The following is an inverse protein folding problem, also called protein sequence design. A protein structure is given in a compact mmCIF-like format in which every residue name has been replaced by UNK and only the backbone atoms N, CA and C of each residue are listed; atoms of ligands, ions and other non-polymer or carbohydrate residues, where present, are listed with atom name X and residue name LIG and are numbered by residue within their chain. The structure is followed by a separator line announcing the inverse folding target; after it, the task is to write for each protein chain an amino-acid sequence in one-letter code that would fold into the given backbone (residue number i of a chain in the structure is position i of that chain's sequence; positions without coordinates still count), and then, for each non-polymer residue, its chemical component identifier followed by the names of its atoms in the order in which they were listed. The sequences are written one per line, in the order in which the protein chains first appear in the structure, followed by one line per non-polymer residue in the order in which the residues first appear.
data_IF_907008947756
#
_entry.id   IF_907008947756
#
_cell.length_a   1.000
_cell.length_b   1.000
_cell.length_c   1.000
_cell.angle_alpha   90.00
_cell.angle_beta   90.00
_cell.angle_gamma   90.00
#
_symmetry.space_group_name_H-M   'P 1'
#
loop_
_entity.id
_entity.type
_entity.pdbx_description
1 polymer ?
#
# COMPACT_ATOMS: atom_id res chain seq x y z
N UNK A 1 -8.17 2.86 46.55
CA UNK A 1 -9.07 1.37 46.14
C UNK A 1 -9.38 0.91 44.71
N UNK A 2 -8.33 1.03 43.82
CA UNK A 2 -8.07 0.52 42.62
C UNK A 2 -9.33 -0.38 42.25
N UNK A 3 -9.87 0.42 41.41
CA UNK A 3 -10.88 -0.12 40.56
C UNK A 3 -10.33 -1.35 39.19
N UNK A 4 -9.85 -2.74 39.84
CA UNK A 4 -9.34 -3.28 38.84
C UNK A 4 -10.72 -3.87 38.10
N UNK A 5 -10.53 -4.51 36.66
CA UNK A 5 -11.60 -4.91 36.30
C UNK A 5 -12.45 -4.57 35.11
N UNK A 6 -12.20 -3.59 34.16
CA UNK A 6 -12.56 -3.79 32.83
C UNK A 6 -11.43 -3.43 31.70
N UNK A 7 -10.44 -4.71 32.17
CA UNK A 7 -9.52 -4.84 30.51
C UNK A 7 -10.45 -6.23 30.04
N UNK A 8 -11.27 -5.49 29.22
CA UNK A 8 -11.82 -6.46 28.45
C UNK A 8 -10.32 -6.56 27.37
N UNK A 9 -9.62 -7.20 27.26
CA UNK A 9 -9.18 -7.77 25.78
C UNK A 9 -9.73 -6.87 24.81
N UNK A 10 -9.43 -6.09 24.28
CA UNK A 10 -9.08 -5.24 22.94
C UNK A 10 -8.35 -6.67 22.53
N UNK A 11 -8.70 -7.63 22.22
CA UNK A 11 -8.54 -8.47 21.13
C UNK A 11 -7.76 -7.54 19.69
N UNK A 12 -6.64 -7.00 19.35
CA UNK A 12 -6.44 -5.93 18.71
C UNK A 12 -7.37 -6.77 17.10
N UNK A 13 -8.10 -6.89 16.63
CA UNK A 13 -8.81 -7.21 15.45
C UNK A 13 -7.73 -5.91 14.86
N UNK A 14 -6.91 -6.17 14.15
CA UNK A 14 -6.42 -5.09 13.15
C UNK A 14 -7.75 -4.15 12.00
N UNK A 15 -8.24 -3.38 13.11
CA UNK A 15 -9.40 -2.58 12.88
C UNK A 15 -9.21 -1.15 12.46
N UNK A 16 -9.37 -0.45 11.83
CA UNK A 16 -9.01 0.62 11.66
C UNK A 16 -9.35 1.44 13.21
N UNK A 17 -8.48 2.32 13.37
CA UNK A 17 -8.23 3.41 14.36
C UNK A 17 -8.94 4.38 14.01
N UNK A 18 -9.26 5.41 14.82
CA UNK A 18 -9.64 6.66 14.68
C UNK A 18 -8.51 7.43 14.54
N UNK A 19 -8.88 8.36 12.97
CA UNK A 19 -7.52 9.06 12.77
C UNK A 19 -6.64 8.50 12.00
N UNK A 20 -6.10 7.54 12.09
CA UNK A 20 -5.79 6.49 11.08
C UNK A 20 -5.17 7.17 9.60
N UNK A 21 -3.84 7.37 9.39
CA UNK A 21 -3.68 8.28 8.45
C UNK A 21 -2.91 7.17 7.30
N UNK A 22 -2.19 6.33 7.47
CA UNK A 22 -1.31 5.16 7.05
C UNK A 22 -2.36 3.45 6.81
N UNK A 23 -1.63 2.36 6.14
CA UNK A 23 -2.68 1.22 6.42
C UNK A 23 -2.17 0.66 7.78
N UNK A 24 -3.21 -0.53 8.22
CA UNK A 24 -3.05 -1.14 9.34
C UNK A 24 -2.19 -1.91 9.12
N UNK A 25 -1.78 -2.65 10.41
CA UNK A 25 -0.37 -3.00 10.71
C UNK A 25 -0.60 -4.63 9.99
N UNK A 26 0.53 -4.90 9.16
CA UNK A 26 0.98 -6.26 8.35
C UNK A 26 0.45 -7.64 9.41
N UNK A 27 -0.46 -8.23 8.56
CA UNK A 27 -0.23 -9.48 9.72
C UNK A 27 0.32 -10.80 8.55
N UNK A 28 0.50 -10.70 7.68
CA UNK A 28 1.68 -11.41 5.97
C UNK A 28 2.46 -10.39 5.45
N UNK A 29 3.41 -11.64 5.30
CA UNK A 29 4.53 -10.83 4.27
C UNK A 29 4.51 -10.15 3.46
N UNK A 30 2.73 -10.12 2.99
CA UNK A 30 2.84 -9.89 1.30
C UNK A 30 2.33 -8.16 1.42
N UNK A 31 1.12 -8.05 3.02
CA UNK A 31 0.90 -6.70 3.64
C UNK A 31 1.96 -5.78 3.66
N UNK A 32 3.08 -6.82 4.18
CA UNK A 32 4.67 -5.83 4.86
C UNK A 32 5.24 -5.39 3.17
N UNK A 33 5.55 -6.33 2.53
CA UNK A 33 6.02 -5.63 1.09
C UNK A 33 4.79 -4.80 0.20
N UNK A 34 3.82 -4.51 0.50
CA UNK A 34 3.40 -3.47 -0.21
C UNK A 34 3.12 -2.68 0.72
N UNK A 35 2.95 -2.57 1.82
CA UNK A 35 3.60 -1.36 2.82
C UNK A 35 5.36 -0.91 2.20
N UNK A 36 6.24 -1.73 2.16
CA UNK A 36 7.54 -1.11 1.87
C UNK A 36 7.67 -0.25 0.56
N UNK A 37 6.48 -0.98 -0.36
CA UNK A 37 6.74 -0.87 -1.77
C UNK A 37 6.18 0.77 -1.70
N UNK A 38 4.45 1.12 -1.18
CA UNK A 38 3.86 2.50 -0.96
C UNK A 38 5.05 3.36 -0.69
N UNK A 39 5.63 2.89 0.41
CA UNK A 39 6.77 3.91 1.06
C UNK A 39 7.64 4.55 0.37
N UNK A 40 8.21 3.48 -0.75
CA UNK A 40 9.15 3.96 -2.13
C UNK A 40 8.36 4.94 -2.89
N UNK A 41 7.19 4.05 -3.17
CA UNK A 41 6.40 5.20 -4.67
C UNK A 41 6.21 6.68 -3.60
N UNK A 42 5.90 6.73 -2.38
CA UNK A 42 6.05 7.82 -1.89
C UNK A 42 6.86 8.88 -1.85
N UNK A 43 7.89 8.63 -1.56
CA UNK A 43 9.05 9.43 -1.71
C UNK A 43 9.38 9.58 -2.81
N UNK A 44 9.72 9.09 -4.21
CA UNK A 44 9.75 10.01 -5.43
C UNK A 44 8.59 10.60 -5.56
N UNK A 45 7.32 10.39 -5.57
CA UNK A 45 6.35 11.47 -5.67
C UNK A 45 6.56 12.62 -4.65
N UNK A 46 7.18 12.59 -3.28
CA UNK A 46 7.13 13.66 -3.10
C UNK A 46 8.28 14.56 -3.19
N UNK A 47 9.54 13.95 -3.29
CA UNK A 47 10.67 14.07 -4.10
C UNK A 47 9.81 15.09 -5.83
N UNK A 48 9.47 14.37 -6.63
CA UNK A 48 8.84 15.26 -7.71
C UNK A 48 8.27 16.19 -7.30
N UNK A 49 7.00 16.14 -6.25
CA UNK A 49 6.01 17.22 -5.87
C UNK A 49 6.98 18.63 -5.78
N UNK A 50 7.99 18.56 -4.92
CA UNK A 50 8.56 19.21 -4.02
C UNK A 50 9.76 19.74 -5.18
N UNK A 51 10.34 19.52 -5.93
CA UNK A 51 11.03 19.78 -7.48
C UNK A 51 10.10 20.79 -8.06
N UNK A 52 8.94 20.59 -8.20
CA UNK A 52 7.78 21.25 -9.23
C UNK A 52 7.05 22.44 -8.44
N UNK A 53 7.40 22.20 -7.10
CA UNK A 53 6.51 23.52 -6.19
C UNK A 53 7.66 24.92 -6.22
N UNK A 54 8.83 23.72 -6.33
CA UNK A 54 10.10 24.96 -6.28
C UNK A 54 10.28 25.80 -7.72
N UNK A 55 10.43 24.86 -8.24
CA UNK A 55 10.65 25.48 -9.75
C UNK A 55 9.14 26.45 -10.71
N UNK A 56 8.28 25.83 -10.07
CA UNK A 56 6.85 26.87 -10.29
C UNK A 56 7.26 28.25 -9.41
N UNK A 57 7.13 28.10 -8.13
CA UNK A 57 7.76 29.75 -7.13
C UNK A 57 8.71 29.99 -7.86
N UNK A 58 10.21 29.44 -8.32
CA UNK A 58 10.97 30.51 -8.99
C UNK A 58 10.74 30.85 -10.19
N UNK A 59 9.57 30.49 -10.92
CA UNK A 59 9.91 30.83 -12.13
C UNK A 59 8.44 32.26 -11.85
N UNK A 60 7.65 32.25 -11.23
CA UNK A 60 6.86 33.13 -10.75
C UNK A 60 7.48 34.52 -10.01
N UNK A 61 8.66 34.10 -9.06
CA UNK A 61 9.27 35.20 -8.21
C UNK A 61 10.30 35.78 -9.58
N UNK A 62 10.82 35.10 -10.71
CA UNK A 62 12.01 35.62 -11.51
C UNK A 62 11.39 36.51 -12.68
N UNK A 63 10.14 35.94 -12.82
CA UNK A 63 9.36 36.37 -14.21
C UNK A 63 8.56 37.37 -14.13
N UNK A 64 8.37 38.04 -12.92
CA UNK A 64 7.43 38.57 -12.03
C UNK A 64 7.42 40.01 -13.36
N UNK A 65 6.57 41.02 -13.28
CA UNK A 65 6.32 41.66 -14.51
C UNK A 65 7.14 43.04 -13.93
N UNK A 66 7.33 43.17 -12.63
CA UNK A 66 8.15 44.04 -11.85
C UNK A 66 10.06 44.05 -11.86
N UNK A 67 10.14 42.46 -12.17
CA UNK A 67 11.60 42.10 -12.40
C UNK A 67 12.18 42.08 -13.80
N UNK A 68 11.26 41.67 -14.57
CA UNK A 68 11.72 41.34 -15.73
C UNK A 68 10.31 41.68 -16.85
N UNK A 69 10.24 42.73 -17.23
CA UNK A 69 8.91 43.77 -18.02
C UNK A 69 8.97 43.36 -19.44
N UNK A 70 10.07 42.55 -20.25
CA UNK A 70 9.93 42.46 -21.64
C UNK A 70 10.50 40.81 -21.47
N UNK A 71 9.71 40.13 -22.08
CA UNK A 71 9.94 38.83 -22.25
C UNK A 71 10.62 38.13 -23.29
N UNK A 72 11.83 37.10 -23.07
CA UNK A 72 12.29 36.89 -23.99
C UNK A 72 11.12 36.22 -24.90
N UNK A 73 12.06 35.30 -25.92
CA UNK A 73 11.33 34.65 -27.13
C UNK A 73 12.31 33.24 -28.18
N UNK A 74 12.06 32.74 -27.21
CA UNK A 74 12.72 31.17 -27.23
C UNK A 74 10.87 30.09 -27.46
N UNK A 75 11.04 29.54 -28.53
CA UNK A 75 10.25 28.49 -28.55
C UNK A 75 10.31 27.26 -28.66
N UNK A 76 11.86 26.70 -28.90
CA UNK A 76 12.10 24.80 -28.76
C UNK A 76 13.61 25.18 -28.32
N UNK A 77 14.37 24.04 -26.81
CA UNK A 77 15.27 24.04 -26.64
C UNK A 77 15.12 22.04 -26.61
N UNK A 78 15.98 21.86 -27.81
CA UNK A 78 15.74 20.19 -27.81
C UNK A 78 16.79 19.45 -26.72
N UNK A 79 17.77 19.82 -26.06
CA UNK A 79 18.17 19.58 -25.02
C UNK A 79 17.64 19.32 -23.77
N UNK A 80 16.92 20.49 -23.37
CA UNK A 80 15.76 19.98 -22.41
C UNK A 80 14.78 19.20 -22.69
N UNK A 81 14.37 19.32 -23.82
CA UNK A 81 13.61 17.91 -24.10
C UNK A 81 13.60 16.63 -23.75
N UNK A 82 14.65 16.54 -24.04
CA UNK A 82 15.32 15.49 -23.83
C UNK A 82 15.58 14.84 -22.51
N UNK A 83 16.26 15.66 -21.93
CA UNK A 83 16.64 15.67 -20.33
C UNK A 83 15.63 15.17 -19.42
N UNK A 84 14.22 16.16 -19.87
CA UNK A 84 13.33 15.97 -19.09
C UNK A 84 12.07 14.82 -19.87
N UNK A 85 12.26 14.29 -20.66
CA UNK A 85 11.49 12.74 -21.15
C UNK A 85 12.57 11.56 -20.64
N UNK A 86 13.79 12.27 -20.99
CA UNK A 86 14.31 10.80 -19.95
C UNK A 86 14.45 10.71 -18.51
N UNK A 87 14.11 11.33 -17.59
CA UNK A 87 14.42 11.54 -16.75
C UNK A 87 13.24 10.92 -15.74
N UNK A 88 12.38 11.44 -16.39
CA UNK A 88 10.80 10.43 -15.39
C UNK A 88 10.76 9.25 -16.35
N UNK A 89 10.85 9.03 -17.06
CA UNK A 89 11.74 7.12 -17.33
C UNK A 89 12.06 6.45 -16.87
N UNK A 90 13.82 7.17 -16.70
CA UNK A 90 14.48 6.28 -15.22
C UNK A 90 13.91 5.87 -14.47
N UNK A 91 12.87 7.35 -13.48
CA UNK A 91 12.50 7.14 -12.28
C UNK A 91 11.19 6.07 -11.90
N UNK A 92 10.40 6.01 -13.30
CA UNK A 92 9.53 5.08 -13.50
C UNK A 92 10.06 3.71 -13.57
N UNK A 93 10.80 3.34 -14.17
CA UNK A 93 11.54 2.17 -14.83
C UNK A 93 12.25 1.64 -12.60
N UNK A 94 12.74 2.70 -12.10
CA UNK A 94 13.65 1.92 -10.66
C UNK A 94 12.08 1.90 -9.66
N UNK A 95 10.97 2.24 -10.07
CA UNK A 95 9.80 1.81 -9.45
C UNK A 95 9.18 0.67 -9.82
N UNK A 96 9.60 0.44 -11.20
CA UNK A 96 8.73 -0.50 -11.39
C UNK A 96 9.38 -2.14 -11.22
N UNK A 97 11.29 -1.89 -11.33
CA UNK A 97 11.43 -3.34 -10.95
C UNK A 97 10.98 -3.79 -9.58
N UNK A 98 10.45 -3.10 -8.74
CA UNK A 98 10.61 -4.02 -6.80
C UNK A 98 9.19 -3.91 -7.38
N UNK A 99 8.16 -3.48 -7.97
CA UNK A 99 6.92 -3.75 -8.32
C UNK A 99 6.52 -4.60 -8.97
N UNK A 100 7.19 -5.28 -9.84
CA UNK A 100 7.17 -6.56 -10.84
C UNK A 100 7.67 -7.72 -9.63
N UNK A 101 8.98 -7.37 -8.60
CA UNK A 101 9.56 -8.60 -7.97
C UNK A 101 8.36 -8.90 -7.07
N UNK A 102 7.69 -7.76 -6.38
CA UNK A 102 6.36 -7.96 -5.48
C UNK A 102 5.20 -8.83 -6.39
N UNK A 103 4.95 -8.79 -6.83
CA UNK A 103 3.96 -9.23 -7.62
C UNK A 103 4.16 -10.78 -8.26
N UNK A 104 5.41 -10.91 -8.51
CA UNK A 104 5.83 -12.49 -8.61
C UNK A 104 5.73 -13.65 -7.19
N UNK A 105 6.03 -12.98 -6.62
CA UNK A 105 6.12 -13.03 -4.73
C UNK A 105 4.99 -13.31 -4.64
N UNK A 106 3.90 -12.94 -4.88
CA UNK A 106 2.74 -12.98 -4.12
C UNK A 106 1.81 -14.48 -5.35
N UNK A 107 2.75 -14.60 -6.59
CA UNK A 107 1.89 -16.20 -7.18
C UNK A 107 2.51 -17.38 -6.64
N UNK A 108 3.80 -17.22 -6.02
CA UNK A 108 4.91 -18.32 -5.61
C UNK A 108 3.82 -18.77 -4.32
N UNK A 109 2.99 -18.23 -3.77
CA UNK A 109 2.35 -18.40 -2.47
C UNK A 109 1.26 -19.46 -2.15
N UNK A 110 0.66 -19.65 -3.65
CA UNK A 110 -0.21 -20.10 -3.89
C UNK A 110 -0.05 -21.93 -3.89
N UNK A 111 1.21 -22.27 -4.53
CA UNK A 111 1.51 -23.45 -5.02
C UNK A 111 1.27 -24.49 -3.94
N UNK A 112 1.41 -24.43 -2.47
CA UNK A 112 0.97 -25.21 -1.44
C UNK A 112 0.83 -25.58 -0.01
N UNK A 113 -1.15 -25.13 -0.22
CA UNK A 113 -1.94 -24.93 1.23
C UNK A 113 -1.87 -25.51 1.29
N UNK A 114 -1.37 -25.15 3.35
CA UNK A 114 -1.38 -26.20 4.05
C UNK A 114 -3.53 -26.13 4.24
N UNK A 115 -4.11 -25.63 4.35
CA UNK A 115 -5.57 -25.24 4.64
C UNK A 115 -6.25 -24.19 3.74
N UNK A 116 -7.36 -24.89 2.90
CA UNK A 116 -7.88 -24.60 1.91
C UNK A 116 -9.60 -24.90 2.11
N UNK A 117 -9.71 -23.07 2.45
CA UNK A 117 -11.05 -22.29 2.78
C UNK A 117 -11.76 -21.91 1.32
N UNK A 118 -13.33 -22.90 0.87
CA UNK A 118 -13.64 -22.35 -0.17
C UNK A 118 -14.89 -20.85 0.64
N UNK A 119 -14.57 -19.88 0.13
CA UNK A 119 -15.86 -18.96 0.65
C UNK A 119 -16.64 -18.62 -0.74
N UNK A 120 -17.78 -18.67 -0.36
CA UNK A 120 -18.87 -18.42 -1.60
C UNK A 120 -19.78 -17.19 -0.91
N UNK A 121 -19.72 -16.41 -1.62
CA UNK A 121 -20.59 -15.17 -1.48
C UNK A 121 -21.90 -15.19 -1.63
N UNK A 122 -23.18 -14.38 -1.30
CA UNK A 122 -24.42 -14.67 -1.43
C UNK A 122 -24.65 -13.59 -1.15
N UNK A 123 -26.28 -13.15 -1.33
CA UNK A 123 -26.58 -11.77 -1.05
C UNK A 123 -26.45 -11.36 0.65
N UNK A 124 -26.05 -10.50 0.75
CA UNK A 124 -25.63 -9.91 2.30
C UNK A 124 -24.82 -10.86 2.88
N UNK A 125 -24.55 -12.29 2.78
CA UNK A 125 -23.73 -12.81 3.75
C UNK A 125 -22.84 -13.68 2.99
N UNK A 126 -22.00 -14.45 3.42
CA UNK A 126 -20.65 -15.44 2.97
C UNK A 126 -21.21 -16.64 3.52
N UNK A 127 -20.78 -17.71 2.74
CA UNK A 127 -20.76 -19.21 3.55
C UNK A 127 -19.76 -19.92 3.66
N UNK A 128 -18.93 -20.65 4.40
CA UNK A 128 -17.63 -21.47 4.38
C UNK A 128 -17.55 -22.45 3.95
N UNK A 129 -16.78 -23.48 3.74
CA UNK A 129 -16.70 -24.51 3.37
C UNK A 129 -15.35 -25.37 3.28
N UNK A 130 -15.43 -26.21 4.25
CA UNK A 130 -13.86 -26.51 4.26
C UNK A 130 -13.93 -28.22 4.00
N UNK A 131 -12.45 -29.00 3.22
CA UNK A 131 -12.78 -30.40 3.28
C UNK A 131 -13.50 -31.12 4.91
N UNK A 132 -13.85 -32.49 3.93
CA UNK A 132 -14.54 -32.90 5.04
C UNK A 132 -13.79 -33.59 6.33
N UNK A 133 -12.29 -34.04 6.05
CA UNK A 133 -11.63 -34.61 7.27
C UNK A 133 -11.34 -33.15 8.19
N UNK A 134 -11.20 -31.94 7.40
CA UNK A 134 -10.79 -30.63 8.61
C UNK A 134 -11.73 -30.73 9.36
N UNK A 135 -13.69 -30.46 8.60
CA UNK A 135 -14.35 -30.58 9.44
C UNK A 135 -14.90 -31.28 10.30
N UNK A 136 -14.52 -32.50 9.82
CA UNK A 136 -14.68 -33.39 11.40
C UNK A 136 -13.87 -33.12 12.29
N UNK A 137 -12.50 -32.69 12.27
CA UNK A 137 -11.63 -32.85 12.96
C UNK A 137 -11.79 -31.68 14.64
N UNK A 138 -12.38 -30.89 13.47
CA UNK A 138 -12.97 -29.25 14.17
C UNK A 138 -14.31 -29.59 14.99
N UNK A 139 -15.06 -30.46 14.31
CA UNK A 139 -16.03 -30.50 15.00
C UNK A 139 -16.05 -31.59 16.33
N UNK A 140 -14.89 -32.96 15.97
CA UNK A 140 -14.87 -33.51 17.47
C UNK A 140 -13.96 -32.96 18.42
N UNK A 141 -13.03 -31.90 18.08
CA UNK A 141 -12.48 -30.73 19.36
C UNK A 141 -13.32 -29.83 20.00
N UNK A 142 -14.00 -29.17 18.95
CA UNK A 142 -15.20 -28.57 19.87
C UNK A 142 -16.25 -29.09 20.70
N UNK A 143 -16.54 -30.67 20.29
CA UNK A 143 -17.45 -31.09 21.63
C UNK A 143 -16.52 -31.33 22.56
N UNK A 144 -15.28 -32.22 22.67
CA UNK A 144 -14.67 -32.00 23.56
C UNK A 144 -14.32 -30.96 24.56
N UNK A 145 -14.56 -30.11 23.98
CA UNK A 145 -13.64 -28.59 24.69
C UNK A 145 -15.24 -28.20 25.42
N UNK A 146 -16.99 -28.48 25.10
CA UNK A 146 -18.06 -28.41 25.66
C UNK A 146 -18.11 -29.19 26.69
N UNK A 147 -17.55 -30.52 26.55
CA UNK A 147 -18.17 -31.61 27.17
C UNK A 147 -17.09 -31.67 28.78
N UNK A 148 -16.30 -30.82 29.16
CA UNK A 148 -14.93 -30.59 29.88
C UNK A 148 -15.37 -29.26 30.85
#
# INVERSE_FOLDING_TARGET
MYSMVWNWCVVGADAPVAWQKMFQDPATSNMEGIADLHADICFFLIVILILVLWLGTRIVLSFHHTVQAVPERFNHHTTLELVWAILPSVIVTLIALPSLSLVYTFDDLVSKPCLTVKVIGRQWYWSYAMSEHVQSNLSKVARDLLLD
#
